data_IF_650330314066
#
_entry.id   IF_650330314066
#
_cell.length_a   1.000
_cell.length_b   1.000
_cell.length_c   1.000
_cell.angle_alpha   90.00
_cell.angle_beta   90.00
_cell.angle_gamma   90.00
#
_symmetry.space_group_name_H-M   'P 1'
#
loop_
_entity.id
_entity.type
_entity.pdbx_description
1 polymer ?
#
# COMPACT_ATOMS: atom_id res chain seq x y z
N UNK A 1 19.49 5.77 8.81
CA UNK A 1 18.48 5.03 7.76
C UNK A 1 17.46 5.87 8.18
N UNK A 2 16.61 6.90 7.12
CA UNK A 2 15.23 7.30 7.48
C UNK A 2 14.26 6.30 7.53
N UNK A 3 13.02 6.76 8.35
CA UNK A 3 12.32 5.37 8.71
C UNK A 3 11.07 6.28 8.21
N UNK A 4 9.82 6.22 7.61
CA UNK A 4 8.21 6.26 7.09
C UNK A 4 7.67 6.11 8.40
N UNK A 5 6.41 6.43 8.08
CA UNK A 5 5.22 5.49 9.40
C UNK A 5 4.35 5.51 8.23
N UNK A 6 3.56 4.45 7.97
CA UNK A 6 1.92 3.91 7.23
C UNK A 6 0.95 4.74 7.94
N UNK A 7 0.35 5.37 7.60
CA UNK A 7 -0.77 5.87 7.19
C UNK A 7 -1.97 4.92 7.65
N UNK A 8 -1.82 3.78 7.19
CA UNK A 8 -2.98 2.56 7.39
C UNK A 8 -2.93 1.71 8.82
N UNK A 9 -1.15 1.39 8.74
CA UNK A 9 -1.34 0.50 9.90
C UNK A 9 -0.64 0.92 11.06
N UNK A 10 -0.20 2.05 11.16
CA UNK A 10 0.90 3.20 11.84
C UNK A 10 2.44 2.24 11.79
N UNK A 11 2.81 0.91 11.28
CA UNK A 11 4.07 0.95 11.06
C UNK A 11 5.32 1.78 10.43
N UNK A 12 6.22 1.53 11.19
CA UNK A 12 7.83 1.91 10.62
C UNK A 12 8.40 1.52 9.96
N UNK A 13 8.14 1.64 8.56
CA UNK A 13 9.49 1.03 7.56
C UNK A 13 10.26 1.82 6.97
N UNK A 14 11.31 1.57 6.21
CA UNK A 14 12.17 2.24 5.66
C UNK A 14 12.10 2.60 3.74
N UNK A 15 12.98 3.43 3.59
CA UNK A 15 12.08 3.61 1.93
C UNK A 15 12.41 2.40 1.24
N UNK A 16 13.30 1.74 1.36
CA UNK A 16 12.90 0.10 0.21
C UNK A 16 11.45 -0.81 0.70
N UNK A 17 11.06 -0.18 1.68
CA UNK A 17 9.35 -0.72 2.15
C UNK A 17 8.47 0.34 1.64
N UNK A 18 8.97 1.27 1.15
CA UNK A 18 7.85 2.49 0.24
C UNK A 18 7.25 1.78 -0.89
N UNK A 19 6.22 1.47 -0.92
CA UNK A 19 5.80 2.04 -2.32
C UNK A 19 5.50 3.15 -3.28
N UNK A 20 6.30 3.63 -3.64
CA UNK A 20 6.43 4.44 -4.57
C UNK A 20 4.87 5.10 -5.75
N UNK A 21 4.35 4.00 -6.47
CA UNK A 21 3.05 4.29 -6.76
C UNK A 21 2.05 4.90 -6.04
N UNK A 22 1.99 4.72 -4.29
CA UNK A 22 1.55 5.24 -3.81
C UNK A 22 1.75 6.23 -3.01
N UNK A 23 3.09 6.34 -3.56
CA UNK A 23 3.18 7.93 -2.86
C UNK A 23 2.37 9.02 -3.10
N UNK A 24 1.97 9.91 -2.04
CA UNK A 24 1.55 11.10 -2.23
C UNK A 24 2.08 12.11 -1.57
N UNK A 25 2.28 13.27 -1.51
CA UNK A 25 3.26 14.11 -0.76
C UNK A 25 2.55 14.12 0.82
N UNK A 26 3.23 13.53 1.75
CA UNK A 26 2.66 13.53 3.14
C UNK A 26 2.14 12.31 3.54
N UNK A 27 2.10 11.69 2.95
CA UNK A 27 1.11 10.29 3.06
C UNK A 27 1.98 9.07 2.31
N UNK A 28 2.58 8.23 3.52
CA UNK A 28 3.30 7.08 3.32
C UNK A 28 2.53 6.00 3.13
N UNK A 29 2.64 5.06 2.14
CA UNK A 29 1.91 3.84 2.73
C UNK A 29 3.24 2.32 2.45
N UNK A 30 3.38 1.39 3.49
CA UNK A 30 3.84 0.45 3.09
C UNK A 30 3.36 -0.38 2.26
N UNK A 31 4.54 -1.44 1.99
CA UNK A 31 4.16 -2.22 0.48
C UNK A 31 3.07 -3.35 0.45
N UNK A 32 3.05 -3.68 2.37
CA UNK A 32 1.69 -4.63 2.61
C UNK A 32 0.45 -4.23 2.17
N UNK A 33 0.60 -2.53 2.84
CA UNK A 33 -0.80 -2.11 3.04
C UNK A 33 -1.32 -1.80 1.18
N UNK A 34 -0.66 -0.76 0.32
CA UNK A 34 -0.73 -0.34 -0.25
C UNK A 34 -1.30 -1.69 -1.51
N UNK A 35 -0.55 -2.61 -1.28
CA UNK A 35 -0.79 -3.98 -2.31
C UNK A 35 -2.24 -4.23 -1.60
N UNK A 36 -2.75 -4.47 -0.37
CA UNK A 36 -3.98 -4.78 0.76
C UNK A 36 -4.93 -3.78 -0.14
N UNK A 37 -5.08 -2.84 -0.28
CA UNK A 37 -5.94 -1.87 -1.10
C UNK A 37 -5.99 -1.39 -2.26
N UNK A 38 -5.13 -1.86 -3.23
CA UNK A 38 -4.90 -2.06 -4.75
C UNK A 38 -6.10 -3.46 -4.87
N UNK A 39 -5.57 -4.81 -4.34
CA UNK A 39 -6.63 -5.55 -4.08
C UNK A 39 -7.71 -5.36 -3.58
N UNK A 40 -8.14 -4.86 -2.91
CA UNK A 40 -9.25 -4.66 -2.06
C UNK A 40 -10.31 -3.71 -2.91
N UNK A 41 -9.50 -2.61 -3.94
CA UNK A 41 -10.32 -1.59 -5.36
C UNK A 41 -10.40 -2.44 -6.44
N UNK A 42 -9.63 -3.82 -6.36
CA UNK A 42 -9.68 -4.52 -7.76
C UNK A 42 -10.72 -5.51 -7.39
N UNK A 43 -11.49 -5.80 -6.49
CA UNK A 43 -12.27 -7.00 -5.56
C UNK A 43 -13.84 -6.13 -5.85
N UNK A 44 -13.44 -4.60 -5.48
CA UNK A 44 -14.85 -3.92 -5.33
C UNK A 44 -15.22 -3.95 -6.94
N UNK A 45 -14.70 -3.78 -8.08
CA UNK A 45 -14.76 -3.66 -9.33
C UNK A 45 -15.42 -5.03 -10.15
N UNK A 46 -14.78 -5.95 -9.19
CA UNK A 46 -15.05 -7.43 -10.19
C UNK A 46 -14.04 -8.68 -8.71
N UNK A 47 -15.24 -8.57 -8.07
CA UNK A 47 -15.02 -9.97 -7.25
C UNK A 47 -14.25 -11.60 -7.27
N UNK A 48 -14.04 -11.78 -8.65
CA UNK A 48 -13.67 -12.91 -9.18
C UNK A 48 -12.65 -12.57 -10.16
N UNK A 49 -11.70 -11.10 -10.08
CA UNK A 49 -10.61 -10.80 -11.47
C UNK A 49 -9.87 -12.11 -11.17
N UNK A 50 -9.57 -12.86 -10.14
CA UNK A 50 -8.74 -13.37 -9.75
C UNK A 50 -8.57 -15.01 -10.38
N UNK A 51 -9.99 -15.64 -10.68
CA UNK A 51 -10.31 -17.14 -11.33
C UNK A 51 -10.50 -17.03 -13.05
N UNK A 52 -9.20 -17.59 -12.94
CA UNK A 52 -8.95 -18.09 -14.62
C UNK A 52 -8.98 -19.60 -14.71
#
# INVERSE_FOLDING_TARGET
MEKFTCQECGNKFTKSELDIEFYSEGEYYCQACSSFLLECGQDAIDPHWDED
#
